data_IF_103461763784
#
_entry.id   IF_103461763784
#
_cell.length_a   1.000
_cell.length_b   1.000
_cell.length_c   1.000
_cell.angle_alpha   90.00
_cell.angle_beta   90.00
_cell.angle_gamma   90.00
#
_symmetry.space_group_name_H-M   'P 1'
#
loop_
_entity.id
_entity.type
_entity.pdbx_description
1 polymer ?
#
# COMPACT_ATOMS: atom_id res chain seq x y z
N UNK A 1 13.19 -0.76 18.24
CA UNK A 1 11.33 -1.04 19.04
C UNK A 1 11.17 -1.87 18.73
N UNK A 2 10.95 -3.11 17.61
CA UNK A 2 10.60 -4.38 17.65
C UNK A 2 10.94 -5.13 18.48
N UNK A 3 12.22 -5.23 18.87
CA UNK A 3 13.03 -6.24 19.77
C UNK A 3 11.97 -6.09 21.25
N UNK A 4 11.71 -4.74 21.90
CA UNK A 4 10.98 -5.00 22.82
C UNK A 4 9.84 -5.35 23.02
N UNK A 5 8.91 -5.47 21.79
CA UNK A 5 7.45 -5.86 21.71
C UNK A 5 7.81 -7.48 21.59
N UNK A 6 8.80 -7.76 20.76
CA UNK A 6 8.53 -9.07 20.71
C UNK A 6 9.20 -9.92 22.22
N UNK A 7 10.15 -9.11 23.26
CA UNK A 7 9.62 -9.84 24.36
C UNK A 7 8.68 -9.63 25.04
N UNK A 8 8.00 -8.77 24.88
CA UNK A 8 6.75 -8.59 26.03
C UNK A 8 5.95 -9.74 25.21
N UNK A 9 5.87 -10.02 23.55
CA UNK A 9 4.96 -10.88 23.42
C UNK A 9 5.28 -11.92 23.96
N UNK A 10 6.43 -12.81 23.79
CA UNK A 10 6.81 -13.83 24.12
C UNK A 10 5.93 -13.80 25.55
N UNK A 11 6.17 -13.37 26.87
CA UNK A 11 5.88 -12.97 28.55
C UNK A 11 4.31 -13.25 27.72
N UNK A 12 3.83 -12.57 27.48
CA UNK A 12 1.89 -12.04 27.31
C UNK A 12 1.28 -13.61 26.55
N UNK A 13 2.36 -14.60 25.60
CA UNK A 13 1.80 -15.26 24.91
C UNK A 13 1.66 -16.76 25.63
N UNK A 14 3.04 -16.42 26.44
CA UNK A 14 3.38 -17.57 27.58
C UNK A 14 1.85 -17.83 28.93
N UNK A 15 1.59 -16.39 29.64
CA UNK A 15 0.26 -16.06 30.08
C UNK A 15 -0.53 -16.45 29.81
N UNK A 16 -1.03 -16.43 28.43
CA UNK A 16 -2.13 -16.12 27.71
C UNK A 16 -2.52 -18.23 27.81
N UNK A 17 -1.30 -18.63 27.16
CA UNK A 17 -1.18 -20.21 26.85
C UNK A 17 -1.62 -21.31 28.19
N UNK A 18 -1.15 -20.48 29.02
CA UNK A 18 -1.63 -20.49 30.42
C UNK A 18 -2.91 -21.09 31.06
N UNK A 19 -3.50 -19.94 31.16
CA UNK A 19 -4.64 -19.59 31.80
C UNK A 19 -6.16 -19.48 30.57
N UNK A 20 -5.82 -19.90 29.29
CA UNK A 20 -6.97 -19.47 28.44
C UNK A 20 -7.12 -20.76 27.33
N UNK A 21 -7.93 -21.34 26.79
CA UNK A 21 -8.42 -22.02 25.56
C UNK A 21 -7.70 -21.77 24.42
N UNK A 22 -7.20 -22.51 24.20
CA UNK A 22 -6.01 -22.53 22.53
C UNK A 22 -6.55 -20.99 21.88
N UNK A 23 -7.93 -21.19 21.35
CA UNK A 23 -8.52 -20.54 20.70
C UNK A 23 -8.53 -19.19 21.10
N UNK A 24 -9.10 -18.86 22.38
CA UNK A 24 -8.63 -17.49 22.52
C UNK A 24 -7.26 -16.95 23.22
N UNK A 25 -6.21 -17.71 23.27
CA UNK A 25 -5.03 -17.46 23.44
C UNK A 25 -4.90 -17.06 22.13
N UNK A 26 -4.75 -17.57 21.08
CA UNK A 26 -4.64 -17.20 19.42
C UNK A 26 -5.31 -16.32 19.28
N UNK A 27 -6.35 -15.95 19.26
CA UNK A 27 -7.22 -14.64 19.28
C UNK A 27 -6.94 -13.33 19.43
N UNK A 28 -6.38 -13.12 21.11
CA UNK A 28 -6.15 -12.07 21.54
C UNK A 28 -4.28 -11.92 21.42
N UNK A 29 -3.77 -13.22 21.13
CA UNK A 29 -2.45 -12.57 20.47
C UNK A 29 -2.23 -12.51 19.05
N UNK A 30 -2.55 -13.34 18.55
CA UNK A 30 -2.65 -12.84 17.00
C UNK A 30 -3.69 -12.23 16.55
N UNK A 31 -4.73 -12.14 16.69
CA UNK A 31 -5.87 -11.08 16.57
C UNK A 31 -5.43 -9.62 17.08
N UNK A 32 -5.21 -9.61 18.40
CA UNK A 32 -5.37 -8.22 18.92
C UNK A 32 -3.92 -7.35 19.32
N UNK A 33 -3.14 -8.85 19.68
CA UNK A 33 -1.52 -8.04 20.05
C UNK A 33 -0.78 -8.03 19.56
N UNK A 34 -1.03 -8.70 17.96
CA UNK A 34 -0.05 -8.49 16.50
C UNK A 34 -0.91 -7.25 15.76
N UNK A 35 -2.30 -7.32 16.03
CA UNK A 35 -2.95 -5.83 15.17
C UNK A 35 -2.61 -4.53 16.32
N UNK A 36 -2.18 -4.47 17.53
CA UNK A 36 -1.84 -3.49 18.23
C UNK A 36 -0.60 -3.31 17.97
N UNK A 37 0.64 -3.79 18.23
CA UNK A 37 1.81 -3.47 17.62
C UNK A 37 2.29 -3.38 16.61
N UNK A 38 2.08 -3.86 15.71
CA UNK A 38 1.91 -3.47 13.91
C UNK A 38 1.49 -1.73 14.07
N UNK A 39 0.16 -1.22 14.17
CA UNK A 39 -0.01 -0.02 14.64
C UNK A 39 0.68 0.40 15.51
N UNK A 40 1.50 0.43 16.08
CA UNK A 40 2.43 1.25 17.23
C UNK A 40 3.66 1.20 16.68
N UNK A 41 4.54 -0.11 15.70
CA UNK A 41 5.20 0.34 14.91
C UNK A 41 5.84 1.42 14.13
N UNK A 42 4.92 1.50 13.35
CA UNK A 42 4.28 2.75 12.65
C UNK A 42 4.19 3.99 12.18
N UNK A 43 4.21 3.71 13.85
CA UNK A 43 3.84 5.20 14.42
C UNK A 43 4.74 6.54 14.66
N UNK A 44 5.76 6.08 14.69
CA UNK A 44 7.44 7.30 14.64
C UNK A 44 7.57 7.03 13.09
N UNK A 45 7.19 6.49 12.31
CA UNK A 45 6.90 6.82 10.59
C UNK A 45 6.52 7.31 10.46
N UNK A 46 5.06 7.58 10.94
CA UNK A 46 3.67 8.38 10.61
C UNK A 46 3.98 9.60 11.13
N UNK A 47 4.70 10.16 12.28
CA UNK A 47 5.09 10.67 13.10
C UNK A 47 6.12 12.49 12.24
N UNK A 48 7.12 11.11 11.93
CA UNK A 48 8.40 11.70 11.04
C UNK A 48 7.45 12.46 9.39
N UNK A 49 7.11 11.24 8.86
CA UNK A 49 6.43 11.58 8.09
C UNK A 49 5.41 13.03 7.30
N UNK A 50 4.71 13.33 8.59
CA UNK A 50 3.61 14.56 9.03
C UNK A 50 3.90 15.25 9.45
N UNK A 51 5.45 15.67 10.27
CA UNK A 51 5.86 16.36 10.21
C UNK A 51 6.50 17.38 9.49
N UNK A 52 7.49 16.15 8.36
CA UNK A 52 7.96 16.71 7.11
C UNK A 52 7.06 17.45 6.31
N UNK A 53 5.56 16.70 5.69
CA UNK A 53 4.95 17.09 5.10
C UNK A 53 4.02 18.45 5.11
N UNK A 54 3.63 19.07 6.86
CA UNK A 54 3.17 19.86 7.16
C UNK A 54 4.00 20.74 7.17
N UNK A 55 5.76 20.60 6.95
CA UNK A 55 6.72 21.47 6.75
C UNK A 55 6.53 22.10 5.56
N UNK A 56 6.51 20.97 4.47
CA UNK A 56 6.80 21.34 3.13
C UNK A 56 5.43 22.24 2.62
N UNK A 57 4.16 21.46 3.64
CA UNK A 57 2.50 22.41 2.98
C UNK A 57 2.54 23.66 3.54
N UNK A 58 3.31 24.20 4.65
CA UNK A 58 3.17 25.56 5.24
C UNK A 58 4.56 26.06 4.84
N UNK A 59 5.76 25.98 4.02
CA UNK A 59 6.90 26.68 3.31
C UNK A 59 6.19 27.60 2.49
N UNK A 60 4.97 27.36 1.83
CA UNK A 60 4.55 27.67 0.13
C UNK A 60 5.43 27.21 -1.14
N UNK A 61 6.36 25.58 -0.25
CA UNK A 61 7.08 24.85 -1.68
C UNK A 61 6.18 24.31 -2.62
N UNK A 62 4.99 24.07 -2.25
CA UNK A 62 4.02 22.98 -2.61
C UNK A 62 3.39 24.30 -4.11
N UNK A 63 2.92 25.29 -3.52
CA UNK A 63 2.39 25.88 -4.38
C UNK A 63 3.67 26.62 -6.00
N UNK A 64 4.31 26.52 -5.78
CA UNK A 64 5.73 26.66 -6.67
C UNK A 64 5.94 25.51 -7.81
N UNK A 65 6.48 24.50 -6.84
CA UNK A 65 6.59 23.03 -7.51
C UNK A 65 5.44 22.54 -8.48
N UNK A 66 4.21 22.99 -7.92
CA UNK A 66 3.09 22.78 -8.94
C UNK A 66 2.95 23.58 -9.80
N UNK A 67 3.50 25.11 -10.16
CA UNK A 67 3.80 26.08 -11.44
C UNK A 67 4.46 25.45 -12.34
N UNK A 68 5.56 25.41 -11.69
CA UNK A 68 7.07 24.30 -12.56
C UNK A 68 6.11 23.00 -13.23
N UNK A 69 5.63 22.18 -12.56
CA UNK A 69 4.85 20.64 -13.38
C UNK A 69 3.96 21.40 -13.64
N UNK A 70 3.03 21.98 -13.92
CA UNK A 70 1.77 22.18 -14.36
C UNK A 70 1.36 22.36 -16.22
N UNK A 71 3.16 22.82 -16.56
CA UNK A 71 2.62 22.58 -18.22
C UNK A 71 2.45 20.87 -18.61
N UNK A 72 3.04 20.47 -17.53
CA UNK A 72 3.62 19.10 -18.35
C UNK A 72 2.18 17.82 -17.42
N UNK A 73 1.50 18.41 -16.25
CA UNK A 73 0.45 18.47 -15.65
C UNK A 73 -1.05 18.12 -16.58
N UNK A 74 -1.06 19.39 -17.22
CA UNK A 74 -2.08 19.68 -18.17
C UNK A 74 -2.12 18.87 -19.18
N UNK A 75 -0.76 18.10 -19.86
CA UNK A 75 -1.10 17.27 -20.86
C UNK A 75 -1.57 16.16 -20.58
N UNK A 76 -1.48 15.93 -19.03
CA UNK A 76 -2.10 14.57 -18.63
C UNK A 76 -3.60 14.87 -18.23
N UNK A 77 -4.62 16.00 -17.96
CA UNK A 77 -5.40 16.34 -17.61
C UNK A 77 -5.84 16.74 -16.04
N UNK A 78 -4.31 16.80 -15.43
CA UNK A 78 -3.69 17.17 -14.38
C UNK A 78 -3.69 18.84 -14.10
N UNK A 79 -4.03 19.36 -12.76
CA UNK A 79 -2.77 20.51 -12.86
C UNK A 79 -2.19 20.52 -11.75
N UNK A 80 -1.13 21.22 -11.54
CA UNK A 80 0.45 21.03 -11.27
C UNK A 80 0.41 20.75 -9.88
N UNK A 81 -0.79 20.66 -8.64
CA UNK A 81 -0.65 20.37 -7.78
C UNK A 81 -0.98 18.50 -6.93
N UNK A 82 -1.52 17.92 -8.44
CA UNK A 82 -1.67 16.25 -8.51
C UNK A 82 -0.18 16.26 -8.60
N UNK A 83 0.83 16.90 -8.97
CA UNK A 83 2.15 16.18 -9.11
C UNK A 83 2.71 16.15 -7.57
N UNK A 84 2.38 17.06 -7.06
CA UNK A 84 2.89 17.00 -5.53
C UNK A 84 2.58 16.07 -4.70
N UNK A 85 0.80 15.84 -4.98
CA UNK A 85 0.41 14.69 -4.17
C UNK A 85 0.49 13.31 -4.74
N UNK A 86 0.74 13.74 -6.04
CA UNK A 86 1.47 11.92 -6.45
C UNK A 86 2.67 11.70 -5.91
N UNK A 87 3.43 13.10 -5.67
CA UNK A 87 5.58 12.37 -4.65
C UNK A 87 4.94 12.35 -3.58
N UNK A 88 3.71 12.70 -2.98
CA UNK A 88 3.44 12.51 -1.41
C UNK A 88 2.97 11.21 -1.10
N UNK A 89 2.00 10.60 -2.55
CA UNK A 89 2.27 9.03 -2.50
C UNK A 89 3.04 8.19 -2.43
N UNK A 90 4.31 8.23 -3.38
CA UNK A 90 5.54 7.59 -2.57
C UNK A 90 6.14 7.65 -0.80
N UNK A 91 5.46 8.26 -0.32
CA UNK A 91 5.30 8.40 1.16
C UNK A 91 4.49 7.21 1.52
N UNK A 92 3.36 7.94 1.15
CA UNK A 92 1.63 7.37 2.35
C UNK A 92 0.63 7.79 1.15
N UNK A 93 0.10 7.04 0.75
CA UNK A 93 -1.31 7.56 -0.37
C UNK A 93 -2.44 8.35 0.68
N UNK A 94 -2.49 7.57 2.00
CA UNK A 94 -3.43 8.03 3.03
C UNK A 94 -3.18 9.91 2.90
N UNK A 95 -1.87 10.19 3.33
CA UNK A 95 -2.00 11.91 3.62
C UNK A 95 -1.87 12.15 1.97
N UNK A 96 -1.04 12.01 1.02
CA UNK A 96 -1.54 12.44 -0.14
C UNK A 96 -3.03 12.45 -0.76
N UNK A 97 -3.42 11.57 -0.41
CA UNK A 97 -5.51 11.66 -0.96
C UNK A 97 -5.96 12.67 0.21
N UNK A 98 -5.76 12.84 1.17
CA UNK A 98 -6.13 13.81 2.46
C UNK A 98 -5.83 15.00 1.65
N UNK A 99 -4.59 15.41 1.40
CA UNK A 99 -4.21 16.78 0.34
C UNK A 99 -4.87 17.43 -0.42
N UNK A 100 -5.79 16.19 -1.25
CA UNK A 100 -6.51 17.04 -2.39
C UNK A 100 -7.77 17.55 -2.11
N UNK A 101 -7.57 17.85 -0.72
CA UNK A 101 -9.08 18.75 -0.20
C UNK A 101 -8.55 19.92 -0.77
N UNK A 102 -7.24 20.59 -1.24
CA UNK A 102 -7.11 21.63 -1.63
C UNK A 102 -6.84 21.97 -2.90
N UNK A 103 -7.29 20.93 -3.94
CA UNK A 103 -7.66 21.30 -5.61
C UNK A 103 -9.14 21.83 -5.53
N UNK A 104 -9.26 23.07 -6.13
CA UNK A 104 -10.71 23.48 -6.90
C UNK A 104 -11.18 22.75 -7.49
N UNK A 105 -10.95 21.70 -8.70
CA UNK A 105 -11.62 21.49 -9.68
C UNK A 105 -11.81 20.26 -9.27
N UNK A 106 -13.21 19.98 -9.10
CA UNK A 106 -13.61 18.21 -9.10
C UNK A 106 -13.29 17.23 -9.86
N UNK A 107 -13.04 17.48 -11.19
CA UNK A 107 -12.95 16.81 -11.90
C UNK A 107 -11.20 16.26 -11.59
N UNK A 108 -10.13 17.25 -12.04
CA UNK A 108 -8.56 16.84 -11.50
C UNK A 108 -8.80 16.46 -10.13
N UNK A 109 -9.20 16.47 -9.16
CA UNK A 109 -9.36 15.98 -7.91
C UNK A 109 -9.80 14.58 -7.68
N UNK A 110 -10.79 14.21 -8.45
CA UNK A 110 -11.06 12.87 -8.60
C UNK A 110 -10.12 12.07 -9.54
N UNK A 111 -9.55 12.52 -10.74
CA UNK A 111 -8.73 12.13 -11.32
C UNK A 111 -7.40 11.85 -10.34
N UNK A 112 -6.86 13.00 -9.68
CA UNK A 112 -5.75 12.08 -8.60
C UNK A 112 -5.90 11.56 -7.71
N UNK A 113 -7.03 11.57 -7.02
CA UNK A 113 -7.61 10.36 -6.27
C UNK A 113 -7.11 8.91 -6.56
N UNK A 114 -7.37 8.56 -8.21
CA UNK A 114 -7.60 7.40 -9.24
C UNK A 114 -6.40 7.04 -9.27
N UNK A 115 -5.26 8.14 -9.57
CA UNK A 115 -4.08 7.69 -9.66
C UNK A 115 -2.85 7.34 -8.57
N UNK A 116 -3.03 8.35 -7.72
CA UNK A 116 -2.20 8.40 -6.20
C UNK A 116 -1.86 6.69 -5.46
N UNK A 117 -2.88 5.75 -5.89
CA UNK A 117 -2.67 4.57 -4.92
C UNK A 117 -1.54 4.03 -5.85
N UNK A 118 -1.63 4.23 -6.96
CA UNK A 118 -0.49 3.89 -8.31
C UNK A 118 1.09 3.93 -7.58
N UNK A 119 1.19 4.97 -6.94
CA UNK A 119 2.83 5.07 -6.35
C UNK A 119 3.24 4.35 -4.97
N UNK A 120 4.40 3.97 -5.64
CA UNK A 120 5.10 3.21 -5.40
C UNK A 120 5.13 3.53 -3.42
N UNK A 121 4.56 3.24 -2.47
CA UNK A 121 4.81 3.73 -1.24
C UNK A 121 5.82 3.26 -0.64
N UNK A 122 6.22 3.56 0.81
CA UNK A 122 6.91 2.81 1.57
C UNK A 122 6.57 1.33 2.20
N UNK A 123 5.60 0.88 2.25
CA UNK A 123 4.73 0.26 2.77
C UNK A 123 5.53 -1.12 1.46
N UNK A 124 5.15 -0.84 0.10
CA UNK A 124 5.40 -1.58 -0.73
C UNK A 124 6.73 -1.86 -0.99
N UNK A 125 7.81 -0.81 -0.66
CA UNK A 125 8.90 -0.89 -0.84
C UNK A 125 9.41 -1.74 0.01
N UNK A 126 9.18 -1.92 1.03
CA UNK A 126 9.69 -2.86 2.33
C UNK A 126 9.37 -4.11 1.22
N UNK A 127 8.22 -4.76 0.85
CA UNK A 127 7.78 -5.82 0.33
C UNK A 127 8.78 -6.25 -0.62
N UNK A 128 8.92 -4.92 -1.73
CA UNK A 128 9.93 -5.36 -2.64
C UNK A 128 11.21 -5.37 -2.53
N UNK A 129 11.83 -4.85 -1.40
CA UNK A 129 13.35 -4.56 -0.61
C UNK A 129 13.63 -6.41 -0.16
N UNK A 130 12.50 -6.74 0.45
CA UNK A 130 12.67 -8.08 0.79
C UNK A 130 12.27 -9.50 -0.11
N UNK A 131 11.96 -8.92 -1.17
CA UNK A 131 11.76 -9.96 -2.73
C UNK A 131 12.68 -10.33 -3.05
N UNK A 132 13.57 -8.54 -3.53
CA UNK A 132 14.80 -8.53 -4.31
C UNK A 132 15.83 -9.01 -3.51
N UNK A 133 16.06 -8.81 -2.25
CA UNK A 133 17.26 -9.47 -1.39
C UNK A 133 17.30 -10.81 -1.35
N UNK A 134 16.03 -11.34 -1.29
CA UNK A 134 16.29 -13.38 -1.83
C UNK A 134 16.77 -13.47 -2.89
N UNK A 135 15.91 -13.34 -4.14
CA UNK A 135 15.64 -13.56 -5.28
C UNK A 135 17.00 -12.83 -6.34
N UNK A 136 17.61 -12.45 -5.87
CA UNK A 136 18.56 -11.13 -6.82
C UNK A 136 19.49 -11.06 -6.36
N UNK A 137 20.98 -10.86 -6.77
CA UNK A 137 22.19 -10.20 -6.53
C UNK A 137 21.80 -8.86 -6.20
N UNK A 138 22.26 -8.30 -5.29
CA UNK A 138 23.03 -6.99 -5.23
C UNK A 138 22.56 -5.75 -6.18
N UNK A 139 23.36 -5.87 -7.13
CA UNK A 139 23.15 -4.93 -8.47
C UNK A 139 22.11 -5.48 -9.39
N UNK A 140 21.67 -6.63 -9.14
CA UNK A 140 20.10 -6.95 -9.99
C UNK A 140 19.18 -6.55 -9.30
N UNK A 141 18.79 -6.34 -8.05
CA UNK A 141 18.25 -6.46 -6.99
C UNK A 141 17.55 -4.45 -6.88
N UNK A 142 18.52 -4.00 -7.53
CA UNK A 142 18.58 -2.15 -7.37
C UNK A 142 17.96 -2.03 -8.77
N UNK A 143 18.35 -2.67 -9.94
CA UNK A 143 17.76 -2.57 -11.36
C UNK A 143 16.28 -3.02 -11.37
N UNK A 144 15.94 -3.98 -10.67
CA UNK A 144 14.66 -4.36 -10.39
C UNK A 144 13.76 -3.48 -9.32
N UNK A 145 14.17 -3.02 -8.36
CA UNK A 145 13.84 -2.01 -7.81
C UNK A 145 13.52 -0.52 -9.23
N UNK A 146 14.67 -0.15 -8.98
CA UNK A 146 14.66 1.32 -10.61
C UNK A 146 13.21 0.85 -11.60
N UNK A 147 13.23 -0.61 -11.74
CA UNK A 147 12.40 -0.60 -12.83
C UNK A 147 10.91 -0.63 -12.48
N UNK A 148 10.61 -1.15 -11.22
CA UNK A 148 9.62 -0.60 -10.21
C UNK A 148 8.72 0.85 -10.16
N UNK A 149 10.19 1.69 -9.86
CA UNK A 149 9.28 2.84 -9.96
C UNK A 149 9.34 3.26 -10.99
N UNK A 150 9.80 2.96 -12.69
CA UNK A 150 9.26 3.39 -13.69
C UNK A 150 7.86 2.93 -13.82
N UNK A 151 8.09 1.59 -14.18
CA UNK A 151 6.48 0.76 -13.86
C UNK A 151 5.58 1.42 -13.48
N UNK A 152 5.86 1.88 -11.52
CA UNK A 152 4.92 3.19 -11.09
C UNK A 152 4.28 4.19 -12.03
N UNK A 153 5.62 4.78 -12.53
CA UNK A 153 5.06 6.20 -13.13
C UNK A 153 4.37 5.93 -14.54
N UNK A 154 4.32 4.91 -15.15
CA UNK A 154 4.00 4.65 -16.91
C UNK A 154 2.70 4.53 -16.10
N UNK A 155 2.23 3.68 -15.15
CA UNK A 155 0.66 3.34 -14.81
C UNK A 155 0.34 4.38 -14.56
N UNK A 156 0.71 5.36 -13.67
CA UNK A 156 0.26 6.36 -12.85
C UNK A 156 -0.33 7.57 -14.46
N UNK A 157 0.47 7.72 -15.32
CA UNK A 157 0.71 8.35 -16.58
C UNK A 157 -0.09 7.30 -18.01
N UNK A 158 -0.25 6.35 -17.44
CA UNK A 158 -1.39 5.57 -18.40
C UNK A 158 -2.72 5.67 -17.91
N UNK A 159 -2.98 5.40 -16.57
CA UNK A 159 -4.25 5.91 -15.97
C UNK A 159 -4.74 7.39 -16.23
N UNK A 160 -3.75 8.15 -16.09
CA UNK A 160 -4.09 9.52 -15.80
C UNK A 160 -4.85 10.01 -17.47
N UNK A 161 -4.05 9.39 -18.63
CA UNK A 161 -4.17 9.50 -20.08
C UNK A 161 -5.83 9.30 -20.82
N UNK A 162 -5.85 8.00 -19.78
CA UNK A 162 -7.17 6.97 -20.04
C UNK A 162 -8.31 7.58 -19.67
N UNK A 163 -8.28 8.20 -17.98
CA UNK A 163 -9.39 8.53 -17.20
C UNK A 163 -9.11 10.70 -17.59
N UNK A 164 -8.36 10.91 -18.49
CA UNK A 164 -8.40 12.38 -18.28
C UNK A 164 -10.09 12.76 -19.09
N UNK A 165 -10.37 14.05 -18.63
CA UNK A 165 -11.43 14.54 -19.12
C UNK A 165 -11.19 15.74 -20.28
N UNK A 166 -11.97 15.66 -21.41
CA UNK A 166 -11.18 16.86 -22.15
C UNK A 166 -12.11 18.00 -22.26
N UNK A 167 -13.19 18.62 -21.07
CA UNK A 167 -13.30 19.21 -20.66
C UNK A 167 -13.13 19.60 -19.98
N UNK A 168 -12.70 19.56 -18.73
CA UNK A 168 -11.95 20.28 -17.34
C UNK A 168 -10.85 20.66 -17.59
N UNK A 169 -9.87 20.82 -19.04
CA UNK A 169 -8.45 21.96 -19.59
C UNK A 169 -9.23 23.06 -19.39
N UNK A 170 -10.20 23.75 -19.54
CA UNK A 170 -10.61 25.25 -20.04
C UNK A 170 -10.65 25.62 -18.30
N UNK A 171 -10.65 25.15 -17.66
CA UNK A 171 -10.53 25.91 -16.50
C UNK A 171 -8.87 26.37 -15.63
N UNK A 172 -8.98 27.33 -16.82
CA UNK A 172 -7.22 28.22 -16.19
C UNK A 172 -7.24 28.84 -14.85
N UNK A 173 -6.59 27.51 -13.60
CA UNK A 173 -6.51 28.55 -12.41
C UNK A 173 -5.39 29.12 -12.08
N UNK A 174 -5.44 30.53 -12.07
CA UNK A 174 -5.00 31.31 -11.79
C UNK A 174 -4.03 30.44 -9.89
N UNK A 175 -2.92 30.01 -10.26
CA UNK A 175 -2.25 29.61 -9.47
C UNK A 175 -1.70 30.64 -7.97
N UNK A 176 -2.49 31.39 -7.19
CA UNK A 176 -1.49 32.48 -6.38
C UNK A 176 -0.14 31.93 -5.95
N UNK A 177 1.22 32.65 -6.35
CA UNK A 177 1.70 32.07 -5.45
C UNK A 177 2.62 33.05 -4.43
N UNK A 178 2.02 32.02 -2.95
CA UNK A 178 2.42 32.82 -1.63
C UNK A 178 3.88 32.74 -1.53
N UNK A 179 4.53 34.02 -0.78
CA UNK A 179 5.93 33.98 -0.63
C UNK A 179 6.04 32.39 -0.01
N UNK A 180 8.01 32.80 -0.23
CA UNK A 180 7.96 31.49 1.08
C UNK A 180 8.37 32.21 2.23
N UNK A 181 7.74 31.11 3.03
CA UNK A 181 7.81 31.63 4.64
C UNK A 181 8.66 30.49 4.92
N UNK A 182 9.30 31.21 6.18
CA UNK A 182 9.49 29.26 7.19
C UNK A 182 9.22 29.45 8.21
N UNK A 183 8.03 28.11 8.17
CA UNK A 183 7.01 28.02 8.81
C UNK A 183 7.11 27.31 10.58
N UNK A 184 6.24 28.80 11.86
CA UNK A 184 6.39 28.33 12.94
C UNK A 184 6.51 27.12 12.98
N UNK A 185 7.51 26.53 13.94
CA UNK A 185 8.06 25.11 14.75
C UNK A 185 6.38 25.22 15.14
N UNK A 186 6.18 25.49 16.04
CA UNK A 186 5.00 25.40 16.55
C UNK A 186 3.56 25.46 16.07
N UNK A 187 3.40 25.88 15.04
CA UNK A 187 2.47 25.77 13.86
C UNK A 187 2.40 24.26 12.79
N UNK A 188 3.62 24.01 12.62
CA UNK A 188 4.13 22.77 11.84
C UNK A 188 3.86 21.82 12.77
N UNK A 189 4.03 21.69 14.24
CA UNK A 189 3.94 20.53 15.14
C UNK A 189 2.56 20.94 15.37
N UNK A 190 1.47 22.08 15.29
CA UNK A 190 0.21 21.61 15.50
C UNK A 190 -0.57 20.93 14.45
N UNK A 191 0.04 21.40 13.18
CA UNK A 191 -1.08 20.99 12.25
C UNK A 191 -0.71 19.53 12.16
N UNK A 192 0.65 19.21 11.73
CA UNK A 192 0.95 17.17 12.28
C UNK A 192 0.54 16.86 13.61
N UNK A 193 0.63 17.27 14.78
CA UNK A 193 -0.66 16.69 15.80
C UNK A 193 -1.84 16.15 15.39
N UNK A 194 -2.76 17.19 15.13
CA UNK A 194 -3.79 17.61 14.41
C UNK A 194 -4.01 15.77 12.91
N UNK A 195 -3.43 16.10 12.51
CA UNK A 195 -3.59 15.41 11.39
C UNK A 195 -2.98 13.40 11.28
N UNK A 196 -2.17 13.17 12.26
CA UNK A 196 -1.80 12.23 12.95
C UNK A 196 -2.34 11.87 13.86
N UNK A 197 -3.60 12.36 14.53
CA UNK A 197 -4.84 11.65 15.28
C UNK A 197 -5.72 11.46 14.69
N UNK A 198 -5.93 12.61 13.61
CA UNK A 198 -7.06 12.12 12.91
C UNK A 198 -7.04 10.84 12.25
N UNK A 199 -5.13 10.62 11.50
CA UNK A 199 -4.64 9.28 11.26
C UNK A 199 -5.25 8.24 11.96
N UNK A 200 -4.45 8.28 12.86
CA UNK A 200 -4.47 7.07 14.02
C UNK A 200 -6.00 6.91 14.45
N UNK A 201 -6.46 7.28 14.76
CA UNK A 201 -7.98 7.27 15.26
C UNK A 201 -8.67 6.65 13.96
N UNK A 202 -8.67 6.90 12.62
CA UNK A 202 -9.40 5.94 11.53
C UNK A 202 -8.80 4.93 11.30
N UNK A 203 -6.83 4.85 10.76
CA UNK A 203 -6.11 3.89 10.39
C UNK A 203 -6.09 2.77 11.41
N UNK A 204 -6.55 3.04 12.56
CA UNK A 204 -6.23 1.81 13.73
C UNK A 204 -7.61 1.00 13.99
N UNK A 205 -8.81 2.09 13.65
CA UNK A 205 -10.14 0.77 13.25
C UNK A 205 -10.04 -0.04 11.94
N UNK A 206 -9.56 0.41 11.17
CA UNK A 206 -9.37 -0.17 10.36
C UNK A 206 -8.48 -1.54 10.10
N UNK A 207 -7.09 -1.17 10.67
CA UNK A 207 -5.81 -2.37 10.52
C UNK A 207 -6.47 -3.36 12.05
N UNK A 208 -6.89 -2.90 13.04
CA UNK A 208 -7.28 -3.89 13.76
C UNK A 208 -8.34 -4.57 13.33
N UNK A 209 -9.73 -4.10 12.83
CA UNK A 209 -11.21 -4.99 12.27
C UNK A 209 -10.41 -5.68 10.83
N UNK A 210 -9.10 -5.21 10.25
CA UNK A 210 -8.58 -6.44 8.79
C UNK A 210 -8.02 -7.12 9.54
N UNK A 211 -7.01 -7.16 10.78
CA UNK A 211 -6.35 -8.40 11.65
C UNK A 211 -7.31 -9.17 12.06
N UNK A 212 -8.57 -8.80 12.81
CA UNK A 212 -9.65 -9.77 13.04
C UNK A 212 -10.23 -10.57 11.84
N UNK A 213 -10.57 -9.67 10.88
CA UNK A 213 -11.09 -10.70 10.26
C UNK A 213 -10.35 -11.59 9.06
N UNK A 214 -8.78 -11.09 8.94
CA UNK A 214 -7.85 -12.20 8.84
C UNK A 214 -7.85 -13.33 9.81
N UNK A 215 -7.44 -13.22 11.20
CA UNK A 215 -7.33 -14.33 11.88
C UNK A 215 -8.49 -15.42 11.61
N UNK A 216 -10.21 -14.49 11.46
CA UNK A 216 -10.99 -15.73 11.61
C UNK A 216 -11.24 -16.48 10.00
N UNK A 217 -10.51 -15.77 9.27
CA UNK A 217 -10.51 -16.61 7.59
C UNK A 217 -9.17 -17.56 7.76
N UNK A 218 -7.97 -17.18 8.80
CA UNK A 218 -7.42 -18.12 8.71
C UNK A 218 -7.37 -19.30 10.15
N UNK A 219 -8.07 -19.25 10.79
CA UNK A 219 -8.33 -20.01 11.93
C UNK A 219 -10.14 -20.43 12.26
N UNK A 220 -11.24 -20.55 11.33
CA UNK A 220 -12.24 -21.14 11.28
C UNK A 220 -11.84 -21.98 10.12
N UNK A 221 -12.04 -23.18 10.10
CA UNK A 221 -11.84 -24.55 9.35
C UNK A 221 -13.34 -24.54 8.79
N UNK A 222 -13.22 -24.93 7.72
CA UNK A 222 -14.70 -25.52 7.34
C UNK A 222 -14.94 -26.69 6.81
N UNK A 223 -13.58 -27.53 6.29
CA UNK A 223 -13.19 -29.08 6.91
C UNK A 223 -12.33 -29.31 7.67
N UNK A 224 -12.20 -30.42 7.74
CA UNK A 224 -10.85 -31.42 8.40
C UNK A 224 -9.66 -30.97 7.38
N UNK A 225 -9.05 -29.85 8.01
CA UNK A 225 -7.34 -29.49 8.11
C UNK A 225 -7.30 -28.12 6.75
N UNK A 226 -8.89 -27.96 6.00
CA UNK A 226 -8.96 -26.65 5.05
C UNK A 226 -9.53 -25.63 5.25
N UNK A 227 -8.83 -24.35 5.99
CA UNK A 227 -9.39 -22.96 6.22
C UNK A 227 -10.65 -22.38 5.11
N UNK A 228 -11.06 -21.19 5.49
CA UNK A 228 -11.93 -20.71 5.04
C UNK A 228 -10.60 -19.76 3.83
N UNK A 229 -9.14 -19.10 4.02
CA UNK A 229 -8.52 -18.55 3.36
C UNK A 229 -8.31 -19.67 2.16
N UNK A 230 -7.59 -20.65 2.37
CA UNK A 230 -7.30 -22.21 1.52
C UNK A 230 -8.75 -22.68 0.67
N UNK A 231 -9.72 -22.27 0.72
CA UNK A 231 -11.05 -22.66 0.44
C UNK A 231 -10.79 -21.64 -0.84
N UNK A 232 -10.49 -20.06 -0.04
CA UNK A 232 -10.88 -19.35 -1.06
C UNK A 232 -9.83 -19.30 -1.95
N UNK A 233 -8.69 -19.16 -1.97
CA UNK A 233 -7.33 -19.19 -2.42
C UNK A 233 -7.66 -20.36 -3.75
N UNK A 234 -8.26 -21.68 -3.55
CA UNK A 234 -8.24 -22.30 -4.41
C UNK A 234 -9.47 -22.48 -5.36
N UNK A 235 -10.60 -21.33 -5.15
CA UNK A 235 -11.10 -20.56 -5.84
C UNK A 235 -10.97 -19.71 -6.60
N UNK A 236 -9.86 -18.92 -6.35
CA UNK A 236 -9.40 -17.88 -7.47
C UNK A 236 -8.13 -18.47 -7.80
N UNK A 237 -7.39 -19.49 -7.22
CA UNK A 237 -6.40 -20.09 -8.15
C UNK A 237 -5.96 -19.99 -9.83
N UNK A 238 -7.62 -20.68 -10.25
CA UNK A 238 -7.51 -20.13 -11.90
C UNK A 238 -7.10 -19.11 -12.70
N UNK A 239 -7.74 -18.05 -11.86
CA UNK A 239 -7.65 -16.83 -12.22
C UNK A 239 -5.83 -16.43 -11.93
N UNK A 240 -5.09 -16.35 -10.92
CA UNK A 240 -3.57 -16.26 -10.71
C UNK A 240 -3.15 -16.92 -11.42
N UNK A 241 -2.91 -18.58 -11.61
CA UNK A 241 -1.96 -19.23 -11.98
C UNK A 241 -1.56 -18.69 -13.13
N UNK A 242 -2.20 -17.80 -14.41
CA UNK A 242 -1.86 -17.42 -15.84
C UNK A 242 -0.95 -16.46 -15.54
N UNK A 243 -0.37 -15.96 -14.33
CA UNK A 243 0.20 -14.79 -13.61
C UNK A 243 1.32 -15.25 -12.89
N UNK A 244 1.57 -16.63 -12.47
CA UNK A 244 2.57 -17.43 -11.33
C UNK A 244 2.50 -17.07 -10.10
N UNK A 245 1.21 -16.69 -9.86
CA UNK A 245 0.71 -16.49 -8.22
C UNK A 245 0.33 -17.72 -7.53
N UNK A 246 1.19 -18.61 -6.92
CA UNK A 246 0.37 -20.14 -6.06
C UNK A 246 -0.29 -19.43 -5.04
N UNK A 247 -1.25 -20.73 -4.81
CA UNK A 247 -2.26 -20.07 -3.75
C UNK A 247 -1.76 -19.68 -2.57
N UNK A 248 -0.52 -19.97 -1.99
CA UNK A 248 0.23 -19.43 -0.86
C UNK A 248 -0.02 -17.51 -0.87
N UNK A 249 1.05 -17.27 -2.09
CA UNK A 249 1.48 -16.01 -2.24
C UNK A 249 -0.34 -15.66 -2.54
N UNK A 250 -1.42 -16.17 -2.95
CA UNK A 250 -3.11 -15.51 -3.02
C UNK A 250 -3.11 -15.36 -1.80
N UNK A 251 -3.16 -16.14 -0.87
CA UNK A 251 -3.50 -16.14 0.91
C UNK A 251 -2.55 -15.14 1.59
N UNK A 252 -1.27 -14.51 0.89
CA UNK A 252 -0.29 -13.15 1.00
C UNK A 252 -0.92 -12.11 0.82
N UNK A 253 -1.48 -11.81 -0.42
CA UNK A 253 -2.12 -11.15 -1.17
C UNK A 253 -3.37 -10.46 -0.64
N UNK A 254 -4.81 -11.08 0.48
CA UNK A 254 -5.66 -11.00 0.47
C UNK A 254 -5.26 -10.48 2.45
N UNK A 255 -3.87 -10.68 3.05
CA UNK A 255 -3.35 -10.12 3.65
C UNK A 255 -3.04 -8.55 3.47
N UNK A 256 -2.23 -8.49 2.39
CA UNK A 256 -1.41 -7.25 1.92
C UNK A 256 -2.75 -6.27 1.93
N UNK A 257 -3.61 -6.86 1.36
CA UNK A 257 -5.20 -5.85 0.82
C UNK A 257 -5.44 -5.11 2.61
N UNK A 258 -5.26 -5.66 3.67
CA UNK A 258 -5.65 -4.57 4.51
C UNK A 258 -4.49 -3.69 4.89
N UNK A 259 -2.86 -4.34 5.03
CA UNK A 259 -2.22 -3.28 5.37
C UNK A 259 -0.78 -3.90 4.54
N UNK A 260 -0.35 -3.93 3.91
CA UNK A 260 0.66 -4.18 3.17
C UNK A 260 1.89 -4.39 3.87
N UNK A 261 2.51 -4.26 4.75
CA UNK A 261 3.31 -4.46 5.88
C UNK A 261 2.87 -5.34 6.19
N UNK A 262 1.98 -6.21 6.67
CA UNK A 262 1.70 -7.52 7.23
C UNK A 262 1.88 -8.59 6.29
N UNK A 263 2.37 -7.96 5.04
CA UNK A 263 2.69 -9.21 3.88
C UNK A 263 3.82 -10.18 4.22
N UNK A 264 4.66 -9.24 4.41
CA UNK A 264 6.07 -10.92 4.62
C UNK A 264 5.56 -11.46 6.48
N UNK A 265 5.12 -10.77 7.25
CA UNK A 265 4.76 -11.49 8.21
C UNK A 265 3.66 -12.77 7.83
N UNK A 266 2.71 -12.58 7.01
CA UNK A 266 1.68 -13.20 6.57
C UNK A 266 2.59 -14.58 5.85
N UNK A 267 3.39 -14.35 4.93
CA UNK A 267 4.21 -15.17 4.33
C UNK A 267 5.00 -16.11 5.35
N UNK A 268 5.89 -15.57 6.44
CA UNK A 268 6.34 -16.13 7.74
C UNK A 268 5.45 -17.31 8.11
N UNK A 269 4.46 -16.77 8.38
CA UNK A 269 3.07 -17.46 8.81
C UNK A 269 2.48 -18.86 8.24
N UNK A 270 1.97 -18.44 6.80
CA UNK A 270 1.92 -19.39 5.60
C UNK A 270 2.89 -20.53 5.68
N UNK A 271 4.24 -19.77 5.58
CA UNK A 271 5.28 -21.06 4.94
C UNK A 271 5.68 -21.45 6.18
N UNK A 272 4.81 -21.40 7.46
CA UNK A 272 5.22 -22.03 8.97
C UNK A 272 7.06 -21.72 9.50
N UNK A 273 7.60 -20.87 8.61
CA UNK A 273 8.70 -20.83 9.24
C UNK A 273 8.98 -19.29 9.82
N UNK A 274 10.29 -19.55 10.56
CA UNK A 274 10.87 -18.29 11.03
C UNK A 274 11.55 -17.42 10.09
N UNK A 275 11.31 -15.86 11.02
CA UNK A 275 11.69 -15.04 9.34
C UNK A 275 13.00 -15.65 8.67
N UNK A 276 13.94 -15.37 9.26
CA UNK A 276 15.57 -16.14 9.19
C UNK A 276 15.40 -17.35 7.90
N UNK A 277 14.85 -18.21 8.36
CA UNK A 277 14.31 -19.66 7.11
C UNK A 277 13.68 -19.32 6.38
N UNK A 278 12.91 -18.16 6.27
CA UNK A 278 11.59 -17.61 5.21
C UNK A 278 12.31 -17.40 3.73
N UNK A 279 13.47 -16.58 3.66
CA UNK A 279 14.17 -16.97 2.28
C UNK A 279 14.59 -18.00 1.86
N UNK A 280 15.00 -18.93 2.40
CA UNK A 280 15.39 -20.16 1.95
C UNK A 280 14.04 -20.96 1.17
N UNK A 281 13.31 -21.25 2.27
CA UNK A 281 11.79 -21.62 1.85
C UNK A 281 11.45 -20.84 0.78
N UNK A 282 11.22 -19.66 0.41
CA UNK A 282 10.96 -18.71 -0.64
C UNK A 282 11.30 -19.01 -2.17
N UNK A 283 12.97 -19.40 -1.55
CA UNK A 283 13.86 -19.72 -2.88
C UNK A 283 13.41 -21.27 -3.82
N UNK A 284 13.21 -21.89 -2.43
CA UNK A 284 12.71 -23.51 -2.81
C UNK A 284 11.33 -23.87 -3.95
N UNK A 285 10.35 -22.60 -2.85
CA UNK A 285 8.86 -22.87 -3.88
C UNK A 285 8.48 -21.88 -4.52
N UNK A 286 9.16 -20.89 -5.17
CA UNK A 286 8.82 -19.96 -5.64
C UNK A 286 10.08 -19.39 -6.65
N UNK A 287 10.18 -19.67 -8.35
CA UNK A 287 10.88 -19.03 -9.34
C UNK A 287 11.17 -17.14 -9.18
N UNK A 288 12.44 -17.09 -9.73
CA UNK A 288 12.16 -15.65 -9.81
C UNK A 288 11.38 -14.69 -10.37
N UNK A 289 11.19 -15.41 -11.93
CA UNK A 289 10.05 -15.14 -12.43
C UNK A 289 8.61 -14.79 -11.95
N UNK A 290 8.05 -16.14 -10.87
CA UNK A 290 7.17 -15.60 -10.13
C UNK A 290 6.99 -14.41 -9.00
N UNK A 291 8.06 -14.67 -8.69
CA UNK A 291 8.48 -13.41 -7.67
C UNK A 291 8.55 -11.64 -8.23
N UNK A 292 9.01 -11.85 -9.57
CA UNK A 292 8.47 -10.51 -10.49
C UNK A 292 7.19 -10.37 -10.73
N UNK A 293 6.41 -11.34 -11.04
CA UNK A 293 5.43 -11.14 -11.38
C UNK A 293 4.27 -10.74 -10.06
N UNK A 294 4.55 -11.29 -9.03
CA UNK A 294 4.40 -10.92 -7.86
C UNK A 294 4.24 -9.64 -7.71
N UNK A 295 5.69 -9.07 -7.54
CA UNK A 295 6.05 -7.53 -6.98
C UNK A 295 5.29 -6.72 -7.80
N UNK A 296 5.19 -7.34 -8.86
CA UNK A 296 4.00 -6.26 -10.32
C UNK A 296 2.64 -5.92 -10.26
N UNK A 297 2.38 -7.49 -10.05
CA UNK A 297 0.66 -7.34 -9.34
C UNK A 297 0.63 -6.94 -7.92
N UNK A 298 1.67 -6.65 -7.25
CA UNK A 298 1.32 -6.08 -5.86
C UNK A 298 1.75 -4.38 -5.86
N UNK A 299 2.46 -4.20 -6.99
CA UNK A 299 2.57 -2.79 -7.33
C UNK A 299 1.16 -2.05 -7.96
N UNK A 300 0.49 -3.11 -8.49
CA UNK A 300 -0.65 -2.52 -9.27
C UNK A 300 -2.07 -2.78 -8.38
N UNK A 301 -1.80 -3.91 -8.38
CA UNK A 301 -3.28 -4.25 -7.44
C UNK A 301 -4.17 -3.40 -6.10
N UNK A 302 -4.99 -3.33 -6.23
CA UNK A 302 -6.44 -2.60 -5.00
C UNK A 302 -4.65 -2.03 -3.82
N UNK A 303 -5.52 -0.78 -3.40
CA UNK A 303 -4.83 0.04 -2.66
C UNK A 303 -5.19 -0.75 -1.00
N UNK A 304 -4.30 -0.02 -0.07
CA UNK A 304 -4.56 -0.70 1.07
C UNK A 304 -6.13 -0.18 1.46
N UNK A 305 -6.61 -1.07 2.86
CA UNK A 305 -7.91 -0.58 3.17
C UNK A 305 -8.17 0.64 3.85
N UNK A 306 -6.85 1.24 3.88
CA UNK A 306 -7.08 2.53 4.62
C UNK A 306 -7.44 3.63 3.93
N UNK A 307 -6.14 3.46 2.57
CA UNK A 307 -6.56 4.34 1.40
C UNK A 307 -7.81 4.29 0.47
N UNK A 308 -8.19 3.26 0.74
CA UNK A 308 -9.69 2.60 -0.07
C UNK A 308 -10.94 3.51 1.12
N UNK A 309 -10.99 3.77 2.68
CA UNK A 309 -11.95 4.34 3.38
C UNK A 309 -11.32 5.61 2.94
N UNK A 310 -10.52 6.37 2.74
CA UNK A 310 -9.79 7.67 2.87
C UNK A 310 -10.43 8.23 1.13
N UNK A 311 -10.40 7.42 0.09
CA UNK A 311 -11.09 7.53 -0.79
C UNK A 311 -12.36 7.52 -1.14
N UNK A 312 -13.08 6.85 -0.25
CA UNK A 312 -14.78 7.48 0.28
C UNK A 312 -15.21 8.36 1.03
N UNK A 313 -14.12 9.09 2.47
CA UNK A 313 -13.97 9.54 2.74
C UNK A 313 -14.10 11.04 2.35
N UNK A 314 -13.04 11.35 1.53
CA UNK A 314 -12.88 11.91 0.82
C UNK A 314 -13.55 13.10 -0.92
N UNK A 315 -14.05 11.66 -1.24
CA UNK A 315 -14.91 11.85 -2.65
C UNK A 315 -16.47 11.99 -2.18
N UNK A 316 -16.81 10.79 -1.40
CA UNK A 316 -18.34 10.95 -1.05
C UNK A 316 -18.69 10.44 -1.58
N UNK A 317 -18.12 9.79 -3.18
CA UNK A 317 -18.39 8.70 -4.14
C UNK A 317 -18.06 7.59 -4.28
N UNK A 318 -19.28 6.88 -3.83
CA UNK A 318 -18.65 5.35 -4.04
C UNK A 318 -18.30 4.70 -5.77
N UNK A 319 -18.96 5.45 -6.49
CA UNK A 319 -18.37 4.84 -8.36
C UNK A 319 -17.22 5.10 -8.11
N UNK A 320 -16.39 6.29 -7.88
CA UNK A 320 -14.86 6.63 -7.73
C UNK A 320 -14.18 5.72 -7.09
N UNK A 321 -14.81 5.19 -5.64
CA UNK A 321 -14.26 4.08 -4.94
C UNK A 321 -13.83 2.63 -5.93
N UNK A 322 -15.63 2.25 -6.77
CA UNK A 322 -15.47 0.92 -7.29
C UNK A 322 -14.74 1.36 -8.35
N UNK A 323 -14.76 2.20 -9.17
CA UNK A 323 -13.79 2.66 -9.99
C UNK A 323 -12.48 2.35 -10.25
N UNK A 324 -11.93 2.57 -8.76
CA UNK A 324 -10.44 2.62 -8.42
C UNK A 324 -10.27 1.20 -7.93
N UNK A 325 -11.18 0.24 -7.70
CA UNK A 325 -10.45 -0.63 -7.23
C UNK A 325 -10.84 -1.51 -8.46
N UNK A 326 -12.18 -1.71 -9.59
CA UNK A 326 -11.60 -2.62 -10.41
C UNK A 326 -10.48 -2.01 -11.42
N UNK A 327 -10.45 -0.78 -11.78
CA UNK A 327 -9.16 -0.55 -12.35
C UNK A 327 -8.12 -1.03 -11.98
N UNK A 328 -7.48 -0.43 -10.78
CA UNK A 328 -5.94 -1.25 -10.09
C UNK A 328 -6.08 -2.61 -10.29
N UNK A 329 -7.46 -3.73 -9.66
CA UNK A 329 -7.55 -5.39 -10.77
C UNK A 329 -7.34 -5.74 -11.95
N UNK A 330 -7.67 -5.00 -12.77
CA UNK A 330 -7.74 -5.35 -13.86
C UNK A 330 -6.34 -4.86 -15.01
N UNK A 331 -5.74 -3.78 -14.81
CA UNK A 331 -4.72 -3.70 -14.68
C UNK A 331 -3.31 -4.12 -14.11
N UNK A 332 -3.55 -4.72 -12.97
CA UNK A 332 -2.28 -5.16 -11.99
C UNK A 332 -2.67 -6.86 -12.86
N UNK A 333 -3.70 -7.39 -13.36
CA UNK A 333 -3.75 -8.59 -13.30
C UNK A 333 -3.43 -8.76 -15.18
N UNK A 334 -3.78 -8.15 -16.34
CA UNK A 334 -3.05 -7.85 -17.48
C UNK A 334 -1.10 -7.46 -17.50
N UNK A 335 -0.99 -6.51 -16.45
CA UNK A 335 0.25 -6.12 -16.41
C UNK A 335 0.97 -7.20 -16.23
N UNK A 336 0.76 -7.80 -15.13
CA UNK A 336 1.40 -8.66 -14.46
C UNK A 336 1.25 -10.17 -15.29
N UNK A 337 0.28 -10.57 -16.28
CA UNK A 337 -0.04 -11.53 -17.51
C UNK A 337 1.31 -11.59 -18.58
N UNK A 338 1.34 -10.44 -18.78
CA UNK A 338 2.16 -10.07 -20.09
C UNK A 338 3.50 -10.00 -19.53
N UNK A 339 3.56 -9.13 -18.41
CA UNK A 339 4.91 -9.53 -17.99
C UNK A 339 5.81 -11.28 -17.42
N UNK A 340 5.01 -11.82 -17.05
CA UNK A 340 5.10 -13.18 -16.28
C UNK A 340 5.36 -13.98 -17.72
N UNK A 341 4.72 -13.91 -18.85
CA UNK A 341 4.23 -14.45 -20.54
C UNK A 341 5.67 -14.35 -20.68
N UNK A 342 5.90 -13.02 -20.79
CA UNK A 342 7.51 -12.48 -21.69
C UNK A 342 8.96 -12.86 -20.72
N UNK A 343 8.95 -13.41 -19.19
CA UNK A 343 9.86 -13.70 -18.58
C UNK A 343 9.82 -14.89 -18.82
N UNK A 344 8.51 -15.85 -19.17
CA UNK A 344 8.87 -17.75 -19.51
C UNK A 344 9.81 -17.86 -20.87
N UNK A 345 8.27 -17.04 -21.93
CA UNK A 345 9.78 -17.56 -22.88
C UNK A 345 10.86 -16.38 -23.39
N UNK A 346 11.36 -15.66 -22.31
CA UNK A 346 13.15 -15.13 -22.37
C UNK A 346 13.40 -16.14 -21.87
N UNK A 347 12.84 -17.29 -20.92
CA UNK A 347 14.10 -18.73 -20.04
C UNK A 347 13.61 -19.92 -20.57
N UNK A 348 13.16 -19.71 -21.70
CA UNK A 348 13.21 -21.13 -21.96
C UNK A 348 14.12 -20.79 -23.41
#
# INVERSE_FOLDING_TARGET
MGLAFDSVGEIISLFLNQHLPKLFSSFLYDGVYLGVTTVLTFIPVIIIFFIVMSFIENSGYLSRAGFVMDKIMEKMGLDGRSFVMILFGFGCNVPALMSTKIMRSKTTRFLTMLIIPFSLCSARLQVFLFFTAIFFSPQMGALVLFFMYILSFLIIIITALIFKDKKAINESVLIEMPPYRLPTIKQTLLTAIHEINHFLKRASKFILGGVIVVWLLTNFYVSTNVTIADHMSGFLSPIFDPIGINDKLIIALIFGFIAKEILIGALAVIFSSNMDSLGDILQTEINWQQALSFMTFTLIYTPCLSTIATIKSQSKNIRLVATSLLWSLVLAWIVSFCFYQLLINFSS
#
